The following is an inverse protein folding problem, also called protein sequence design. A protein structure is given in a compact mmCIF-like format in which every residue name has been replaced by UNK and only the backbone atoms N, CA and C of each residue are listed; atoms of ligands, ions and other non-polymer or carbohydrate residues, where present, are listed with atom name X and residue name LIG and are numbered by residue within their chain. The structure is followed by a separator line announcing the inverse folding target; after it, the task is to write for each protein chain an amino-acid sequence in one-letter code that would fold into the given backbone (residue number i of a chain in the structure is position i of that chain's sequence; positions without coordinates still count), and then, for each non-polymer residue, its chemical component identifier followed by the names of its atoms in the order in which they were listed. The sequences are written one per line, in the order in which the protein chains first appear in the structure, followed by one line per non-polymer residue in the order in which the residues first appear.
data_IF_189418219745
#
_entry.id   IF_189418219745
#
_cell.length_a   1.000
_cell.length_b   1.000
_cell.length_c   1.000
_cell.angle_alpha   90.00
_cell.angle_beta   90.00
_cell.angle_gamma   90.00
#
_symmetry.space_group_name_H-M   'P 1'
#
loop_
_entity.id
_entity.type
_entity.pdbx_description
1 polymer ?
#
# COMPACT_ATOMS: atom_id res chain seq x y z
N UNK A 1 -26.96 -21.28 21.22
CA UNK A 1 -26.79 -19.96 20.32
C UNK A 1 -25.69 -20.19 20.17
N UNK A 2 -25.15 -21.13 19.00
CA UNK A 2 -23.60 -21.62 19.06
C UNK A 2 -23.39 -20.58 16.88
N UNK A 3 -22.29 -19.61 17.11
CA UNK A 3 -22.21 -19.30 16.56
C UNK A 3 -21.33 -20.15 15.36
N UNK A 4 -21.72 -20.73 14.74
CA UNK A 4 -21.38 -21.51 13.52
C UNK A 4 -20.41 -20.23 12.56
N UNK A 5 -19.35 -20.05 12.75
CA UNK A 5 -18.29 -19.65 11.58
C UNK A 5 -18.36 -20.37 10.72
N UNK A 6 -18.81 -19.56 9.13
CA UNK A 6 -18.56 -20.42 8.37
C UNK A 6 -16.93 -19.93 8.04
N UNK A 7 -16.44 -21.60 8.19
CA UNK A 7 -15.07 -21.79 7.71
C UNK A 7 -15.22 -22.64 6.28
N UNK A 8 -14.66 -22.30 5.39
CA UNK A 8 -14.92 -22.97 3.73
C UNK A 8 -13.87 -23.92 4.18
N UNK A 9 -14.62 -25.53 4.29
CA UNK A 9 -14.30 -26.51 4.79
C UNK A 9 -13.06 -26.97 3.12
N UNK A 10 -12.56 -27.22 3.83
CA UNK A 10 -11.10 -27.47 2.82
C UNK A 10 -11.96 -29.47 2.07
N UNK A 11 -11.52 -29.61 0.83
CA UNK A 11 -11.95 -30.84 0.51
C UNK A 11 -11.52 -32.25 1.38
N UNK A 12 -10.04 -32.20 2.09
CA UNK A 12 -9.64 -32.98 2.90
C UNK A 12 -10.58 -32.85 4.32
N UNK A 13 -11.55 -31.71 4.70
CA UNK A 13 -11.86 -31.92 6.16
C UNK A 13 -13.20 -32.26 5.66
N UNK A 14 -13.33 -32.41 4.55
CA UNK A 14 -15.04 -32.76 4.13
C UNK A 14 -14.90 -34.47 4.15
N UNK A 15 -13.42 -35.38 3.61
CA UNK A 15 -13.39 -36.51 3.07
C UNK A 15 -13.45 -37.05 5.17
N UNK A 16 -13.07 -35.70 6.04
CA UNK A 16 -12.63 -36.65 7.45
C UNK A 16 -14.06 -36.77 8.07
N UNK A 17 -14.90 -35.56 7.78
CA UNK A 17 -16.04 -35.13 8.95
C UNK A 17 -16.91 -36.39 8.10
N UNK A 18 -16.98 -36.82 7.09
CA UNK A 18 -18.05 -37.95 6.49
C UNK A 18 -17.86 -39.13 7.37
N UNK A 19 -16.07 -39.60 7.74
CA UNK A 19 -15.64 -40.61 7.87
C UNK A 19 -16.50 -40.91 9.63
N UNK A 20 -16.60 -39.51 10.30
CA UNK A 20 -16.90 -39.74 11.90
C UNK A 20 -18.22 -39.76 12.22
N UNK A 21 -19.44 -39.93 11.44
CA UNK A 21 -20.53 -40.26 11.30
C UNK A 21 -20.65 -41.32 11.16
N UNK A 22 -19.91 -42.77 11.01
CA UNK A 22 -19.83 -43.68 11.21
C UNK A 22 -19.22 -44.25 12.08
N UNK A 23 -19.79 -44.96 13.28
CA UNK A 23 -20.07 -45.16 14.65
C UNK A 23 -19.10 -46.94 14.00
N UNK A 24 -18.14 -47.28 14.50
CA UNK A 24 -18.04 -48.82 14.45
C UNK A 24 -18.58 -49.58 15.20
N UNK A 25 -19.61 -50.47 14.63
CA UNK A 25 -20.74 -51.43 15.16
C UNK A 25 -21.53 -51.68 14.68
N UNK A 26 -22.55 -51.17 13.69
CA UNK A 26 -23.95 -51.42 13.92
C UNK A 26 -24.47 -51.11 12.39
N UNK A 27 -23.73 -51.89 11.43
CA UNK A 27 -24.01 -52.50 10.07
C UNK A 27 -24.37 -53.68 9.83
N UNK A 28 -25.04 -54.61 10.17
CA UNK A 28 -25.35 -56.03 9.93
C UNK A 28 -25.45 -55.48 8.54
N UNK A 29 -24.83 -55.42 7.52
CA UNK A 29 -25.21 -55.91 6.19
C UNK A 29 -23.62 -56.70 5.51
N UNK A 30 -23.88 -58.51 6.23
CA UNK A 30 -23.03 -59.31 5.83
C UNK A 30 -23.60 -59.85 4.68
N UNK A 31 -22.31 -59.61 3.18
CA UNK A 31 -22.44 -59.83 2.04
C UNK A 31 -22.14 -61.41 1.84
N UNK A 32 -22.60 -62.18 1.49
CA UNK A 32 -22.59 -63.47 1.50
C UNK A 32 -21.49 -64.05 0.52
N UNK A 33 -21.12 -63.40 -0.13
CA UNK A 33 -20.37 -63.73 -1.18
C UNK A 33 -18.90 -62.50 -1.14
N UNK A 34 -18.76 -62.16 0.10
CA UNK A 34 -17.57 -61.13 0.32
C UNK A 34 -17.58 -60.31 -0.24
N UNK A 35 -16.99 -58.90 0.27
CA UNK A 35 -16.94 -57.80 -1.10
C UNK A 35 -15.51 -58.44 -2.15
N UNK A 36 -15.96 -57.75 -3.54
CA UNK A 36 -15.02 -57.73 -4.77
C UNK A 36 -13.90 -57.71 -4.44
N UNK A 37 -12.47 -58.55 -4.47
CA UNK A 37 -11.09 -58.34 -4.28
C UNK A 37 -11.07 -56.89 -4.85
N UNK A 38 -10.57 -55.91 -3.43
CA UNK A 38 -10.35 -54.50 -4.24
C UNK A 38 -9.42 -54.25 -5.39
N UNK A 39 -9.88 -53.86 -6.39
CA UNK A 39 -9.29 -53.77 -7.52
C UNK A 39 -7.67 -53.58 -7.52
N UNK A 40 -7.01 -54.58 -8.22
CA UNK A 40 -5.45 -54.33 -7.84
C UNK A 40 -4.67 -53.15 -8.21
N UNK A 41 -4.13 -52.37 -7.22
CA UNK A 41 -3.79 -50.64 -7.48
C UNK A 41 -2.83 -51.35 -8.71
N UNK A 42 -2.94 -51.26 -10.10
CA UNK A 42 -2.71 -51.23 -11.25
C UNK A 42 -1.79 -50.25 -10.81
N UNK A 43 -0.30 -49.77 -11.19
CA UNK A 43 0.47 -48.89 -10.72
C UNK A 43 0.05 -47.64 -11.41
N UNK A 44 -0.18 -46.55 -11.02
CA UNK A 44 -0.30 -45.31 -11.75
C UNK A 44 0.45 -45.02 -12.21
N UNK A 45 0.35 -45.01 -14.08
CA UNK A 45 1.23 -44.88 -15.06
C UNK A 45 1.77 -43.40 -14.09
N UNK A 46 3.04 -43.65 -13.98
CA UNK A 46 4.28 -42.30 -14.19
C UNK A 46 3.67 -41.59 -14.95
N UNK A 47 3.30 -40.54 -14.99
CA UNK A 47 3.33 -39.43 -15.81
C UNK A 47 4.48 -39.30 -16.45
N UNK A 48 4.62 -38.78 -17.84
CA UNK A 48 6.38 -39.30 -18.51
C UNK A 48 6.79 -38.33 -17.38
N UNK A 49 8.35 -38.21 -17.31
CA UNK A 49 8.67 -37.23 -16.38
C UNK A 49 8.91 -35.81 -17.38
N UNK A 50 8.98 -36.22 -18.49
CA UNK A 50 8.67 -34.76 -19.53
C UNK A 50 6.97 -34.13 -19.59
N UNK A 51 6.20 -34.61 -19.23
CA UNK A 51 5.27 -34.37 -18.80
C UNK A 51 4.93 -33.32 -17.42
N UNK A 52 5.13 -33.52 -16.65
CA UNK A 52 5.52 -33.69 -15.41
C UNK A 52 6.96 -32.20 -15.39
N UNK A 53 7.62 -32.25 -16.05
CA UNK A 53 8.97 -31.02 -15.86
C UNK A 53 8.21 -30.17 -17.11
N UNK A 54 7.26 -30.29 -18.05
CA UNK A 54 6.34 -29.43 -18.68
C UNK A 54 5.45 -28.57 -17.80
N UNK A 55 4.75 -29.16 -17.42
CA UNK A 55 3.58 -28.66 -16.34
C UNK A 55 4.32 -27.81 -14.97
N UNK A 56 5.08 -28.05 -14.56
CA UNK A 56 6.18 -27.43 -13.75
C UNK A 56 6.63 -26.49 -14.53
N UNK A 57 6.90 -25.86 -15.44
CA UNK A 57 7.77 -25.05 -16.28
C UNK A 57 6.60 -24.15 -16.71
N UNK A 58 5.17 -24.60 -17.22
CA UNK A 58 3.66 -24.15 -17.28
C UNK A 58 3.45 -23.49 -15.96
N UNK A 59 3.41 -24.11 -14.71
CA UNK A 59 3.10 -23.64 -13.70
C UNK A 59 4.31 -22.25 -13.05
N UNK A 60 5.46 -22.66 -13.36
CA UNK A 60 6.19 -21.52 -13.11
C UNK A 60 6.55 -19.85 -13.90
N UNK A 61 5.70 -20.33 -15.19
CA UNK A 61 5.54 -19.24 -16.24
C UNK A 61 4.86 -18.62 -15.88
N UNK A 62 3.50 -19.26 -15.11
CA UNK A 62 1.92 -18.53 -14.54
C UNK A 62 2.16 -17.60 -13.84
N UNK A 63 3.35 -18.04 -12.31
CA UNK A 63 3.80 -17.50 -11.28
C UNK A 63 4.63 -16.20 -11.75
N UNK A 64 5.10 -16.34 -12.70
CA UNK A 64 5.91 -15.16 -13.55
C UNK A 64 4.92 -13.90 -13.73
N UNK A 65 4.49 -14.38 -14.81
CA UNK A 65 3.33 -13.73 -14.93
C UNK A 65 2.61 -13.03 -14.44
N UNK A 66 1.92 -13.40 -13.44
CA UNK A 66 1.40 -12.80 -12.21
C UNK A 66 1.89 -12.14 -11.19
N UNK A 67 2.99 -12.08 -11.07
CA UNK A 67 4.17 -11.52 -10.16
C UNK A 67 4.41 -10.39 -10.74
N UNK A 68 4.44 -10.15 -12.35
CA UNK A 68 5.08 -8.92 -13.13
C UNK A 68 4.02 -8.26 -13.28
N UNK A 69 3.03 -8.82 -13.52
CA UNK A 69 1.21 -8.00 -13.79
C UNK A 69 0.93 -7.21 -12.45
N UNK A 70 1.52 -7.79 -11.24
CA UNK A 70 0.94 -7.28 -9.79
C UNK A 70 2.10 -6.25 -9.56
N UNK A 71 3.12 -6.26 -10.26
CA UNK A 71 4.12 -5.22 -9.75
C UNK A 71 3.78 -4.03 -11.09
N UNK A 72 3.76 -4.70 -12.02
CA UNK A 72 3.36 -3.30 -13.39
C UNK A 72 2.02 -2.51 -12.46
N UNK A 73 1.33 -3.06 -12.28
CA UNK A 73 -0.09 -2.08 -11.55
C UNK A 73 0.48 -1.30 -10.16
N UNK A 74 1.36 -2.12 -9.55
CA UNK A 74 1.80 -1.33 -8.24
C UNK A 74 2.33 -0.50 -8.69
N UNK A 75 3.34 -0.36 -9.52
CA UNK A 75 4.27 0.81 -9.99
C UNK A 75 3.50 1.61 -10.29
N UNK A 76 2.43 1.46 -11.06
CA UNK A 76 1.68 2.38 -12.18
C UNK A 76 0.62 2.95 -11.38
N UNK A 77 0.21 2.26 -10.21
CA UNK A 77 -0.83 3.52 -9.26
C UNK A 77 0.44 4.35 -8.38
N UNK A 78 1.38 3.95 -7.96
CA UNK A 78 2.30 4.76 -6.95
C UNK A 78 3.21 6.02 -7.98
N UNK A 79 3.11 5.77 -8.93
CA UNK A 79 3.71 6.87 -9.79
C UNK A 79 2.66 7.89 -10.20
N UNK A 80 1.62 7.20 -10.11
CA UNK A 80 -0.21 7.76 -10.69
C UNK A 80 -0.37 8.88 -9.08
N UNK A 81 -0.07 8.03 -8.00
CA UNK A 81 -0.42 8.78 -6.79
C UNK A 81 0.65 9.89 -6.46
N UNK A 82 2.23 9.77 -6.75
CA UNK A 82 2.94 11.05 -6.16
C UNK A 82 2.80 11.69 -7.11
N UNK A 83 2.34 11.68 -8.61
CA UNK A 83 2.38 13.07 -9.60
C UNK A 83 0.83 13.55 -9.27
N UNK A 84 -0.08 12.88 -9.11
CA UNK A 84 -1.32 13.48 -8.26
C UNK A 84 -1.53 14.01 -7.35
N UNK A 85 -0.64 13.80 -6.52
CA UNK A 85 -0.56 14.64 -4.87
C UNK A 85 0.63 15.79 -5.21
N UNK A 86 1.04 16.09 -6.37
CA UNK A 86 2.25 16.87 -6.27
C UNK A 86 1.31 18.14 -7.20
N UNK A 87 0.53 18.01 -7.61
CA UNK A 87 -0.26 19.01 -8.46
C UNK A 87 -1.19 19.68 -7.49
N UNK A 88 -1.53 18.97 -6.38
CA UNK A 88 -2.30 19.81 -5.60
C UNK A 88 -1.14 20.48 -4.37
N UNK A 89 -0.26 20.01 -4.10
CA UNK A 89 1.11 20.80 -3.59
C UNK A 89 1.46 21.96 -3.85
N UNK A 90 2.02 21.73 -5.02
CA UNK A 90 2.59 22.71 -6.09
C UNK A 90 1.51 24.10 -6.04
N UNK A 91 0.43 23.65 -6.67
CA UNK A 91 -0.86 25.22 -6.49
C UNK A 91 -0.57 25.93 -5.05
N UNK A 92 -0.61 25.20 -3.94
CA UNK A 92 -0.61 25.62 -2.31
C UNK A 92 1.12 26.42 -2.33
N UNK A 93 2.08 25.76 -2.80
CA UNK A 93 3.28 26.26 -2.85
C UNK A 93 3.21 27.47 -3.39
N UNK A 94 3.14 27.65 -4.54
CA UNK A 94 2.81 28.94 -5.57
C UNK A 94 2.31 30.31 -5.17
N UNK A 95 0.95 29.74 -4.33
CA UNK A 95 -0.08 30.32 -3.73
C UNK A 95 1.11 30.87 -2.29
N UNK A 96 1.65 30.15 -1.75
CA UNK A 96 2.53 30.78 -0.38
C UNK A 96 3.08 31.51 -0.81
N UNK A 97 4.32 31.26 -1.80
CA UNK A 97 4.67 31.94 -2.49
C UNK A 97 4.84 33.44 -2.79
N UNK A 98 3.72 33.49 -3.69
CA UNK A 98 3.09 34.97 -4.38
C UNK A 98 2.83 35.56 -2.94
N UNK A 99 1.94 35.01 -1.89
CA UNK A 99 1.84 36.19 -0.70
C UNK A 99 3.13 36.56 -0.31
N UNK A 100 3.91 35.71 0.01
CA UNK A 100 5.45 35.88 0.34
C UNK A 100 5.74 36.63 -0.13
N UNK A 101 5.80 36.67 -1.83
CA UNK A 101 5.97 38.09 -2.49
C UNK A 101 5.73 39.48 -2.31
N UNK A 102 4.57 39.41 -2.10
CA UNK A 102 3.27 40.70 -2.11
C UNK A 102 3.40 41.08 -0.32
N UNK A 103 3.87 40.47 0.17
CA UNK A 103 4.09 41.17 1.62
C UNK A 103 5.61 41.47 2.05
N UNK A 104 6.89 40.76 1.44
CA UNK A 104 8.19 41.23 1.50
C UNK A 104 7.43 42.55 0.63
N UNK A 105 6.99 42.82 -0.79
CA UNK A 105 6.67 43.90 -1.76
C UNK A 105 6.26 45.45 -0.85
N UNK A 106 5.05 44.74 -0.27
CA UNK A 106 4.38 45.75 0.73
C UNK A 106 5.24 46.03 1.89
N UNK A 107 6.11 45.55 2.62
CA UNK A 107 6.87 46.14 3.27
C UNK A 107 7.94 46.77 2.93
N UNK A 108 8.37 46.29 1.65
CA UNK A 108 9.41 47.48 0.95
C UNK A 108 9.10 48.96 0.73
N UNK A 109 7.90 48.59 -0.22
CA UNK A 109 7.05 49.87 -0.41
C UNK A 109 6.60 50.85 0.58
N UNK A 110 6.38 50.14 1.77
CA UNK A 110 5.74 50.79 2.97
C UNK A 110 7.56 51.50 3.55
N UNK A 111 8.48 51.04 3.58
CA UNK A 111 9.77 51.62 3.96
C UNK A 111 9.94 52.89 2.85
N UNK A 112 9.44 52.80 1.69
CA UNK A 112 9.80 54.10 0.46
C UNK A 112 8.60 55.12 0.68
N UNK A 113 7.64 55.01 1.96
CA UNK A 113 6.87 55.96 1.88
C UNK A 113 6.83 56.42 3.58
N UNK A 114 8.19 55.60 3.87
CA UNK A 114 8.39 56.25 5.94
C UNK A 114 9.16 57.51 5.71
N UNK A 115 9.01 58.03 6.25
CA UNK A 115 9.85 59.39 6.17
C UNK A 115 11.33 59.38 6.88
N UNK A 116 12.47 59.44 6.35
CA UNK A 116 13.45 59.48 6.63
C UNK A 116 14.44 59.42 7.98
N UNK A 117 13.53 60.13 9.17
CA UNK A 117 13.52 60.32 10.23
C UNK A 117 12.85 59.40 11.12
N UNK A 118 12.54 58.36 10.89
CA UNK A 118 11.93 56.92 11.81
C UNK A 118 12.90 55.70 11.75
N UNK A 119 12.48 55.54 13.27
CA UNK A 119 13.33 54.38 13.52
C UNK A 119 12.41 53.19 13.39
N UNK A 120 12.60 52.13 13.45
CA UNK A 120 11.74 50.78 13.06
C UNK A 120 11.79 49.69 14.02
N UNK A 121 11.09 48.62 14.56
CA UNK A 121 11.34 48.20 15.68
C UNK A 121 10.41 46.61 14.93
N UNK A 122 10.83 45.57 14.42
CA UNK A 122 10.55 44.50 13.59
C UNK A 122 11.04 43.43 14.73
N UNK A 123 9.51 42.87 15.73
CA UNK A 123 9.71 42.00 16.49
C UNK A 123 9.34 40.95 15.97
N UNK A 124 9.78 39.54 15.69
CA UNK A 124 9.42 38.21 15.33
C UNK A 124 9.79 37.11 16.38
N UNK A 125 9.49 35.81 15.47
CA UNK A 125 9.73 34.39 16.21
C UNK A 125 11.92 34.09 16.42
N UNK A 126 12.21 35.00 15.18
CA UNK A 126 13.84 34.65 15.76
C UNK A 126 14.42 35.76 16.45
N UNK A 127 13.67 36.66 17.12
CA UNK A 127 14.24 37.78 17.78
C UNK A 127 13.72 38.82 17.03
N UNK A 128 14.16 40.34 18.04
CA UNK A 128 13.39 41.78 17.90
C UNK A 128 14.85 42.27 17.05
N UNK A 129 14.44 42.86 15.78
CA UNK A 129 15.50 43.65 15.05
C UNK A 129 15.11 45.46 15.10
N UNK A 130 16.16 46.19 14.85
CA UNK A 130 15.69 47.86 15.19
C UNK A 130 16.27 47.44 13.45
N UNK A 131 15.85 49.12 13.17
CA UNK A 131 16.21 49.26 11.91
C UNK A 131 16.31 51.14 11.89
N UNK A 132 17.23 51.70 11.36
CA UNK A 132 17.76 53.33 11.58
C UNK A 132 17.16 53.27 9.71
N UNK A 133 16.69 54.74 9.37
CA UNK A 133 17.30 55.18 8.04
C UNK A 133 18.04 55.23 7.81
N UNK A 134 18.46 55.33 6.54
CA UNK A 134 19.90 55.23 6.06
C UNK A 134 20.27 56.93 6.32
N UNK A 135 19.33 58.09 6.27
CA UNK A 135 19.95 59.21 6.16
C UNK A 135 20.17 59.73 7.77
N UNK A 136 19.84 58.84 9.03
CA UNK A 136 19.96 59.07 10.30
C UNK A 136 21.56 59.07 10.90
N UNK A 137 21.96 58.30 9.66
CA UNK A 137 23.22 57.35 10.66
C UNK A 137 22.72 56.32 11.76
N UNK A 138 24.59 56.11 11.81
CA UNK A 138 24.10 55.11 13.46
C UNK A 138 24.25 55.87 14.44
N UNK A 139 23.50 55.74 15.62
CA UNK A 139 23.47 56.10 16.88
C UNK A 139 25.31 56.22 17.81
N UNK A 140 26.01 57.04 17.69
CA UNK A 140 27.21 57.06 18.56
C UNK A 140 26.70 57.14 20.01
N UNK A 141 27.47 56.09 20.62
CA UNK A 141 27.29 55.44 22.26
C UNK A 141 28.22 56.53 23.11
#
# INVERSE_FOLDING_TARGET
MDNKREMTLTTRQWALQSSKDSAPGTSVIEFPNGLPPAPSRKQKEKPSELEQQLKKAEAAQRRRMQVEKAARESEGEAIRKILGQESSREKREDKFKKRKGELAQGRAANVMMLPSNTVRLVMGPTGTVLKFSEDMGLPYI
#
